data_IF_733039935303
#
_entry.id   IF_733039935303
#
_cell.length_a   1.000
_cell.length_b   1.000
_cell.length_c   1.000
_cell.angle_alpha   90.00
_cell.angle_beta   90.00
_cell.angle_gamma   90.00
#
_symmetry.space_group_name_H-M   'P 1'
#
loop_
_entity.id
_entity.type
_entity.pdbx_description
1 polymer ?
#
# COMPACT_ATOMS: atom_id res chain seq x y z
N UNK A 1 7.20 -30.08 -10.58
CA UNK A 1 6.97 -29.76 -8.82
C UNK A 1 7.01 -28.61 -9.23
N UNK A 2 5.93 -27.63 -8.72
CA UNK A 2 5.76 -26.27 -8.64
C UNK A 2 5.51 -26.08 -6.84
N UNK A 3 6.66 -25.53 -6.74
CA UNK A 3 7.09 -24.76 -5.28
C UNK A 3 6.30 -23.47 -5.11
N UNK A 4 4.95 -23.68 -4.68
CA UNK A 4 4.08 -22.73 -4.52
C UNK A 4 5.28 -22.07 -3.19
N UNK A 5 5.29 -20.97 -3.31
CA UNK A 5 5.35 -20.04 -2.07
C UNK A 5 4.19 -19.60 -0.80
N UNK A 6 4.48 -20.11 0.00
CA UNK A 6 3.28 -19.73 0.80
C UNK A 6 3.30 -19.04 0.94
N UNK A 7 2.17 -17.84 0.96
CA UNK A 7 1.95 -16.02 1.51
C UNK A 7 1.66 -15.88 2.97
N UNK A 8 2.87 -15.82 3.60
CA UNK A 8 3.22 -14.91 5.13
C UNK A 8 2.31 -13.87 5.16
N UNK A 9 0.80 -13.73 5.51
CA UNK A 9 -0.32 -13.21 5.92
C UNK A 9 0.31 -12.33 7.13
N UNK A 10 0.17 -11.33 7.40
CA UNK A 10 0.10 -10.76 8.56
C UNK A 10 -1.33 -11.26 9.55
N UNK A 11 -1.00 -12.09 10.00
CA UNK A 11 -1.93 -12.74 10.74
C UNK A 11 -2.02 -12.30 12.20
N UNK A 12 -1.97 -11.20 12.66
CA UNK A 12 -2.37 -10.76 13.91
C UNK A 12 -3.84 -10.91 14.26
N UNK A 13 -4.50 -11.96 14.78
CA UNK A 13 -5.62 -12.59 15.02
C UNK A 13 -5.96 -11.44 15.84
N UNK A 14 -7.07 -10.38 15.42
CA UNK A 14 -8.17 -9.67 15.99
C UNK A 14 -9.43 -10.40 16.30
N UNK A 15 -9.97 -10.73 16.99
CA UNK A 15 -11.29 -11.60 17.12
C UNK A 15 -12.23 -10.35 16.63
N UNK A 16 -12.75 -10.31 15.43
CA UNK A 16 -14.20 -9.88 15.12
C UNK A 16 -14.95 -11.03 14.80
N UNK A 17 -16.28 -11.23 15.63
CA UNK A 17 -17.24 -11.81 15.73
C UNK A 17 -18.07 -11.03 14.45
N UNK A 18 -18.39 -11.41 13.39
CA UNK A 18 -19.33 -11.38 12.41
C UNK A 18 -19.58 -11.96 10.64
N UNK A 19 -19.54 -12.72 10.35
CA UNK A 19 -19.93 -13.83 9.31
C UNK A 19 -19.66 -12.77 8.07
N UNK A 20 -18.89 -12.14 8.12
CA UNK A 20 -19.34 -11.48 6.59
C UNK A 20 -18.61 -12.17 4.92
N UNK A 21 -19.02 -12.21 4.09
CA UNK A 21 -18.75 -12.97 2.77
C UNK A 21 -16.79 -12.50 2.91
N UNK A 22 -16.31 -13.60 2.90
CA UNK A 22 -14.93 -13.47 2.19
C UNK A 22 -15.12 -12.86 1.10
N UNK A 23 -14.37 -11.55 1.26
CA UNK A 23 -13.59 -10.73 0.72
C UNK A 23 -12.49 -11.34 0.05
N UNK A 24 -12.97 -11.23 -1.68
CA UNK A 24 -11.93 -11.67 -2.52
C UNK A 24 -10.47 -10.62 -2.91
N UNK A 25 -9.64 -11.07 -2.30
CA UNK A 25 -8.22 -10.62 -3.00
C UNK A 25 -8.16 -10.16 -4.35
N UNK A 26 -7.44 -9.29 -4.93
CA UNK A 26 -7.70 -9.22 -6.50
C UNK A 26 -5.90 -9.39 -6.17
N UNK A 27 -5.60 -10.78 -7.34
CA UNK A 27 -4.17 -10.18 -7.92
C UNK A 27 -3.91 -9.72 -8.91
N UNK A 28 -3.06 -8.72 -9.51
CA UNK A 28 -1.99 -8.20 -10.41
C UNK A 28 -0.83 -8.47 -10.90
N UNK A 29 -0.86 -9.15 -12.07
CA UNK A 29 0.94 -8.98 -12.52
C UNK A 29 1.46 -7.52 -13.20
N UNK A 30 2.66 -7.16 -12.84
CA UNK A 30 2.99 -6.42 -13.93
C UNK A 30 4.64 -6.89 -14.15
N UNK A 31 4.48 -6.44 -16.18
CA UNK A 31 5.89 -7.06 -16.39
C UNK A 31 7.04 -6.31 -16.54
N UNK A 32 6.35 -5.21 -15.87
CA UNK A 32 7.88 -3.92 -15.58
C UNK A 32 7.82 -2.64 -14.42
N UNK A 33 8.88 -2.07 -14.01
CA UNK A 33 8.42 -0.85 -13.12
C UNK A 33 7.56 -0.19 -13.81
N UNK A 34 7.08 0.36 -15.57
CA UNK A 34 6.29 1.43 -16.21
C UNK A 34 5.11 0.35 -15.84
N UNK A 35 4.88 -0.91 -16.06
CA UNK A 35 3.80 -0.73 -15.87
C UNK A 35 3.02 -1.46 -14.11
N UNK A 36 4.10 -1.39 -13.21
CA UNK A 36 3.82 -1.34 -11.76
C UNK A 36 3.20 -0.01 -11.54
N UNK A 37 3.81 1.35 -12.32
CA UNK A 37 3.46 2.46 -12.05
C UNK A 37 2.40 3.03 -12.43
N UNK A 38 1.65 2.34 -13.47
CA UNK A 38 0.64 2.69 -14.38
C UNK A 38 -0.75 1.70 -13.15
N UNK A 39 -0.05 0.38 -12.89
CA UNK A 39 -1.24 0.06 -11.79
C UNK A 39 -1.33 1.09 -10.55
N UNK A 40 -0.17 1.63 -10.01
CA UNK A 40 0.26 2.80 -9.18
C UNK A 40 -0.65 3.68 -9.16
N UNK A 41 -0.78 4.26 -10.92
CA UNK A 41 -1.90 5.74 -11.41
C UNK A 41 -3.15 5.33 -11.04
N UNK A 42 -3.72 4.42 -11.73
CA UNK A 42 -5.23 3.71 -11.58
C UNK A 42 -5.39 3.62 -10.41
N UNK A 43 -4.61 2.93 -9.05
CA UNK A 43 -4.69 3.09 -7.94
C UNK A 43 -5.15 4.03 -7.54
N UNK A 44 -4.21 5.56 -7.92
CA UNK A 44 -4.14 7.10 -6.92
C UNK A 44 -5.49 7.86 -7.52
N UNK A 45 -6.28 7.47 -8.98
CA UNK A 45 -7.43 7.73 -9.45
C UNK A 45 -8.74 7.44 -8.69
N UNK A 46 -8.52 6.52 -8.42
CA UNK A 46 -9.40 6.11 -7.10
C UNK A 46 -9.39 6.60 -5.66
N UNK A 47 -8.52 6.79 -5.41
CA UNK A 47 -7.59 7.24 -4.05
C UNK A 47 -8.65 8.58 -3.43
N UNK A 48 -9.12 9.06 -2.06
CA UNK A 48 -9.25 10.16 -1.98
C UNK A 48 -8.57 10.42 -0.27
N UNK A 49 -9.10 11.43 0.29
CA UNK A 49 -8.92 12.09 1.41
C UNK A 49 -9.39 10.82 2.46
N UNK A 50 -8.53 10.36 3.35
CA UNK A 50 -8.80 9.40 4.36
C UNK A 50 -8.73 8.18 4.03
N UNK A 51 -7.85 8.06 3.04
CA UNK A 51 -7.83 6.21 2.35
C UNK A 51 -6.54 6.63 2.72
N UNK A 52 -6.56 4.94 3.24
CA UNK A 52 -4.98 4.38 3.81
C UNK A 52 -4.69 3.53 2.99
N UNK A 53 -3.24 3.38 2.67
CA UNK A 53 -2.53 2.18 1.86
C UNK A 53 -1.55 1.61 2.38
N UNK A 54 -1.11 0.33 2.67
CA UNK A 54 -0.14 -0.32 2.82
C UNK A 54 0.64 -1.05 2.21
N UNK A 55 1.86 -1.04 2.08
CA UNK A 55 2.51 -1.20 1.18
C UNK A 55 3.82 -2.41 1.69
N UNK A 56 3.33 -3.76 1.36
CA UNK A 56 4.54 -4.85 2.13
C UNK A 56 5.24 -5.46 1.35
N UNK A 57 6.37 -6.23 1.83
CA UNK A 57 6.87 -7.14 0.80
C UNK A 57 8.53 -6.65 0.94
N UNK A 58 9.25 -7.71 0.54
CA UNK A 58 10.89 -7.46 0.21
C UNK A 58 11.51 -6.26 -0.55
N UNK A 59 12.73 -6.30 0.50
CA UNK A 59 13.79 -4.85 -0.10
C UNK A 59 13.38 -4.93 -1.88
N UNK A 60 13.29 -4.23 -3.06
CA UNK A 60 13.62 -4.05 -4.04
C UNK A 60 12.14 -4.73 -4.82
N UNK A 61 11.28 -4.99 -4.39
CA UNK A 61 9.88 -5.78 -4.72
C UNK A 61 9.01 -4.66 -5.34
N UNK A 62 9.47 -3.41 -5.18
CA UNK A 62 8.65 -2.19 -5.80
C UNK A 62 7.84 -0.79 -4.90
N UNK A 63 7.50 -1.45 -4.25
CA UNK A 63 6.83 -0.43 -3.33
C UNK A 63 6.85 0.58 -3.56
N UNK A 64 7.94 1.70 -3.58
CA UNK A 64 7.98 3.11 -3.95
C UNK A 64 7.99 3.45 -5.38
N UNK A 65 8.17 2.44 -6.48
CA UNK A 65 7.54 2.62 -7.75
C UNK A 65 6.42 2.55 -8.04
N UNK A 66 5.39 1.67 -6.84
CA UNK A 66 3.78 1.84 -6.78
C UNK A 66 3.65 3.48 -6.33
N UNK A 67 4.17 3.51 -5.58
CA UNK A 67 3.75 4.94 -4.51
C UNK A 67 3.91 6.37 -5.48
N UNK A 68 5.23 6.05 -6.58
CA UNK A 68 5.36 6.72 -7.77
C UNK A 68 3.89 7.40 -8.29
N UNK A 69 3.20 5.67 -9.17
CA UNK A 69 2.46 6.08 -9.62
C UNK A 69 1.31 6.23 -9.12
N UNK A 70 1.21 5.75 -7.45
CA UNK A 70 -0.16 6.58 -6.88
C UNK A 70 -0.09 8.06 -6.95
N UNK A 71 1.49 8.41 -6.51
CA UNK A 71 1.82 9.44 -6.86
C UNK A 71 0.90 10.50 -8.12
N UNK A 72 1.07 9.80 -9.29
CA UNK A 72 0.72 10.12 -10.59
C UNK A 72 -0.83 10.88 -11.01
N UNK A 73 -1.70 9.89 -9.95
CA UNK A 73 -2.33 9.10 -10.34
C UNK A 73 -3.08 10.32 -9.47
N UNK A 74 -3.07 10.89 -8.24
CA UNK A 74 -3.12 12.10 -7.33
C UNK A 74 -2.91 13.05 -8.19
N UNK A 75 -2.18 12.91 -9.17
CA UNK A 75 -1.79 14.87 -9.57
C UNK A 75 -0.79 15.46 -8.83
N UNK A 76 0.32 14.47 -8.17
CA UNK A 76 1.11 15.22 -7.13
C UNK A 76 2.32 15.91 -8.27
N UNK A 77 2.69 17.02 -7.50
CA UNK A 77 3.35 17.94 -8.37
C UNK A 77 4.81 17.33 -7.74
N UNK A 78 6.12 17.44 -8.72
CA UNK A 78 7.39 16.78 -8.35
C UNK A 78 7.29 15.52 -8.55
N UNK A 79 8.53 14.90 -8.26
CA UNK A 79 9.16 13.37 -8.77
C UNK A 79 8.99 12.66 -6.79
N UNK A 80 7.78 11.68 -6.33
CA UNK A 80 7.53 11.02 -5.83
C UNK A 80 8.90 10.04 -5.20
N UNK A 81 9.50 10.25 -4.49
CA UNK A 81 10.80 9.34 -3.57
C UNK A 81 10.71 8.46 -2.67
N UNK A 82 11.29 7.72 -2.22
CA UNK A 82 11.48 7.21 -0.82
C UNK A 82 11.51 7.99 0.19
N UNK A 83 11.26 7.93 1.46
CA UNK A 83 11.33 9.33 2.35
C UNK A 83 12.17 8.35 3.64
N UNK A 84 13.40 6.96 2.79
CA UNK A 84 13.84 6.42 3.72
C UNK A 84 14.78 7.04 4.97
N UNK A 85 15.27 8.41 4.97
CA UNK A 85 15.98 9.06 5.58
C UNK A 85 14.90 10.08 6.50
N UNK A 86 14.01 10.21 6.28
CA UNK A 86 13.40 11.54 6.55
C UNK A 86 11.76 11.10 7.62
N UNK A 87 11.51 9.83 7.03
CA UNK A 87 10.54 9.01 7.93
C UNK A 87 9.50 9.57 6.93
N UNK A 88 8.86 10.50 6.48
CA UNK A 88 7.54 11.10 5.40
C UNK A 88 7.92 12.06 4.63
N UNK A 89 7.63 12.04 3.33
CA UNK A 89 7.48 13.27 2.06
C UNK A 89 5.89 13.60 2.52
N UNK A 90 5.58 14.56 1.70
CA UNK A 90 4.25 15.10 1.72
C UNK A 90 4.63 16.07 0.05
N UNK A 91 3.75 15.64 -0.53
CA UNK A 91 3.29 16.10 -2.10
C UNK A 91 1.49 16.72 -1.88
N UNK A 92 2.04 17.96 -2.90
CA UNK A 92 0.66 18.25 -3.04
C UNK A 92 0.23 17.45 -4.40
N UNK A 93 -1.03 17.31 -4.88
CA UNK A 93 -1.79 17.45 -5.42
C UNK A 93 -3.15 17.17 -5.31
N UNK A 94 -3.95 16.61 -6.36
CA UNK A 94 -5.70 16.70 -6.27
C UNK A 94 -5.98 16.48 -5.16
N UNK A 95 -5.54 15.42 -3.89
CA UNK A 95 -5.25 15.08 -2.84
C UNK A 95 -3.80 14.89 -2.36
N UNK A 96 -3.66 15.53 -0.91
CA UNK A 96 -2.05 15.64 -0.57
C UNK A 96 -2.07 14.46 -0.41
N UNK A 97 -0.85 13.77 -0.89
CA UNK A 97 -0.12 12.28 -0.49
C UNK A 97 0.85 12.60 0.15
N UNK A 98 0.75 11.81 1.57
CA UNK A 98 1.73 11.61 2.54
C UNK A 98 2.11 10.16 2.50
N UNK A 99 3.59 10.06 2.36
CA UNK A 99 4.15 8.87 1.51
C UNK A 99 5.40 8.58 3.00
N UNK A 100 5.15 7.30 3.62
CA UNK A 100 5.86 7.08 4.62
C UNK A 100 6.54 5.87 4.62
N UNK A 101 7.89 5.45 5.12
CA UNK A 101 9.10 4.52 5.12
C UNK A 101 9.05 3.81 6.74
N UNK A 102 8.74 2.79 6.90
CA UNK A 102 8.71 2.41 8.37
C UNK A 102 9.77 1.48 8.30
N UNK A 103 11.13 1.42 7.15
CA UNK A 103 12.47 0.33 7.43
C UNK A 103 13.08 0.42 8.32
N UNK A 104 13.32 1.59 9.43
CA UNK A 104 14.37 1.74 9.78
C UNK A 104 14.24 2.34 10.92
N UNK A 105 12.51 2.34 11.02
CA UNK A 105 11.83 2.09 12.37
C UNK A 105 12.21 1.24 13.37
N UNK A 106 12.57 1.44 14.18
CA UNK A 106 13.43 0.20 15.21
C UNK A 106 12.12 0.08 16.58
N UNK A 107 11.72 1.74 16.99
CA UNK A 107 10.81 1.37 17.98
C UNK A 107 9.22 2.38 17.83
N UNK A 108 8.45 1.39 18.39
CA UNK A 108 7.14 1.80 17.99
C UNK A 108 6.32 2.67 18.20
N UNK A 109 6.67 2.89 19.52
CA UNK A 109 6.68 4.64 20.39
C UNK A 109 6.91 5.19 19.68
N UNK A 110 7.52 5.28 18.74
CA UNK A 110 8.42 6.78 17.84
C UNK A 110 6.83 7.09 17.16
N UNK A 111 6.46 5.91 16.53
CA UNK A 111 5.12 5.91 15.29
C UNK A 111 4.09 6.69 15.84
N UNK A 112 4.04 6.45 17.33
CA UNK A 112 2.90 6.90 18.28
C UNK A 112 2.84 8.08 17.93
N UNK A 113 4.13 8.88 19.02
CA UNK A 113 4.30 10.57 18.55
C UNK A 113 4.09 11.12 17.26
N UNK A 114 4.54 10.48 16.32
CA UNK A 114 4.55 11.16 14.82
C UNK A 114 2.46 11.48 14.52
N UNK A 115 2.06 10.77 14.95
CA UNK A 115 0.55 11.11 14.98
C UNK A 115 -0.36 10.92 13.53
N UNK A 116 0.44 9.73 12.86
CA UNK A 116 0.05 9.56 11.80
C UNK A 116 -1.13 9.22 10.72
N UNK A 117 -2.37 9.23 12.20
CA UNK A 117 -4.06 9.21 12.22
C UNK A 117 -4.04 10.73 11.56
N UNK A 118 -3.23 11.40 12.04
CA UNK A 118 -4.03 13.23 11.38
C UNK A 118 -3.67 13.61 10.24
N UNK A 119 -2.34 12.63 9.48
CA UNK A 119 -2.22 12.69 7.93
C UNK A 119 -3.49 12.16 7.48
N UNK A 120 -3.52 10.93 7.62
CA UNK A 120 -4.57 10.61 6.73
C UNK A 120 -6.04 11.11 7.00
N UNK A 121 -6.40 11.57 8.07
CA UNK A 121 -7.64 12.72 8.02
C UNK A 121 -7.17 14.42 7.08
N UNK A 122 -6.57 14.58 6.52
CA UNK A 122 -5.72 15.26 5.39
C UNK A 122 -5.50 14.91 4.25
N UNK A 123 -5.41 13.80 3.75
CA UNK A 123 -5.27 13.30 2.71
C UNK A 123 -5.07 11.95 2.39
N UNK A 124 -4.40 11.48 1.99
CA UNK A 124 -4.09 10.10 1.33
C UNK A 124 -3.15 9.35 1.83
N UNK A 125 -2.53 8.89 2.57
CA UNK A 125 -1.48 8.27 3.61
C UNK A 125 -1.23 6.82 3.30
N UNK A 126 0.17 6.98 2.37
CA UNK A 126 1.12 5.38 1.82
C UNK A 126 2.04 5.23 2.60
N UNK A 127 1.55 3.88 3.36
CA UNK A 127 2.72 3.73 3.83
C UNK A 127 3.95 2.08 3.66
N UNK A 128 4.91 1.92 3.72
CA UNK A 128 5.84 1.65 3.35
C UNK A 128 6.51 0.29 4.63
N UNK A 129 6.45 -0.66 4.42
CA UNK A 129 6.87 -1.39 5.15
C UNK A 129 5.74 -1.95 6.68
N UNK A 130 4.56 -1.63 6.79
CA UNK A 130 3.95 -1.70 7.60
C UNK A 130 3.94 -2.85 8.70
N UNK A 131 4.71 -3.50 8.67
CA UNK A 131 4.71 -4.90 9.75
C UNK A 131 5.70 -3.97 10.59
N UNK A 132 6.41 -3.34 10.32
CA UNK A 132 7.41 -2.69 11.26
C UNK A 132 6.03 -1.60 12.57
N UNK A 133 4.70 -1.39 12.28
CA UNK A 133 4.45 -1.20 13.20
C UNK A 133 2.46 -1.50 13.20
N UNK A 134 2.64 -2.60 13.05
CA UNK A 134 1.84 -3.34 12.72
C UNK A 134 0.67 -3.28 13.87
N UNK A 135 1.52 -3.06 15.32
CA UNK A 135 0.04 -2.75 16.19
C UNK A 135 -0.31 -1.04 16.71
N UNK A 136 -0.13 -0.91 15.61
CA UNK A 136 -0.65 0.99 15.32
C UNK A 136 -1.40 1.42 14.17
N UNK A 137 -1.46 0.63 13.31
CA UNK A 137 -2.79 0.17 11.90
C UNK A 137 -3.97 0.64 11.99
N UNK A 138 -4.44 1.19 11.21
CA UNK A 138 -5.92 1.08 11.37
C UNK A 138 -6.41 -0.33 10.68
N UNK A 139 -7.53 -0.70 11.00
CA UNK A 139 -8.51 -1.59 10.52
C UNK A 139 -8.71 -1.31 9.07
N UNK A 140 -9.08 -0.26 8.90
CA UNK A 140 -9.54 0.10 7.49
C UNK A 140 -8.78 0.79 6.28
N UNK A 141 -9.05 0.32 5.32
CA UNK A 141 -7.71 0.38 4.13
C UNK A 141 -8.01 -0.58 2.89
N UNK A 142 -6.36 -0.08 2.52
CA UNK A 142 -5.98 -0.94 1.78
C UNK A 142 -4.46 -1.85 1.54
N UNK A 143 -4.32 -3.34 1.72
CA UNK A 143 -3.00 -3.50 2.13
C UNK A 143 -2.42 -4.28 0.24
N UNK A 144 -1.79 -3.81 0.13
CA UNK A 144 -1.25 -4.61 -1.23
C UNK A 144 0.46 -5.29 -0.76
N UNK A 145 0.69 -6.56 -0.91
CA UNK A 145 1.86 -7.01 -0.81
C UNK A 145 2.46 -7.47 -2.58
N UNK A 146 3.33 -7.22 -2.45
CA UNK A 146 4.60 -6.95 -3.59
C UNK A 146 5.33 -8.07 -3.31
N UNK A 147 5.73 -8.74 -4.61
CA UNK A 147 6.31 -9.88 -5.09
C UNK A 147 7.04 -10.13 -6.28
N UNK A 148 8.59 -9.96 -6.01
CA UNK A 148 9.14 -10.46 -7.20
C UNK A 148 7.93 -11.69 -8.36
N UNK A 149 7.73 -11.22 -9.56
CA UNK A 149 6.50 -12.24 -10.32
C UNK A 149 7.70 -12.64 -10.85
N UNK A 150 6.74 -13.94 -11.55
CA UNK A 150 7.09 -14.98 -12.32
C UNK A 150 7.85 -14.93 -13.89
N UNK A 151 7.20 -13.82 -14.62
CA UNK A 151 7.62 -13.95 -15.85
C UNK A 151 9.12 -12.98 -16.30
N UNK A 152 10.01 -12.73 -15.18
CA UNK A 152 11.26 -12.38 -15.55
C UNK A 152 12.12 -10.89 -13.64
N UNK A 153 12.87 -10.88 -13.99
CA UNK A 153 13.43 -10.08 -13.06
C UNK A 153 13.02 -8.64 -12.74
N UNK A 154 12.16 -8.32 -13.71
CA UNK A 154 11.41 -6.91 -13.73
C UNK A 154 9.75 -6.98 -13.56
N UNK A 155 9.36 -7.87 -13.56
CA UNK A 155 8.19 -8.56 -13.22
C UNK A 155 7.89 -8.51 -12.29
N UNK A 156 6.49 -7.94 -10.70
CA UNK A 156 6.12 -8.19 -9.94
C UNK A 156 4.54 -8.81 -10.01
N UNK A 157 4.21 -9.50 -8.79
CA UNK A 157 3.50 -9.78 -8.36
C UNK A 157 2.38 -8.91 -7.33
N UNK A 158 1.25 -8.69 -8.00
CA UNK A 158 0.61 -7.73 -6.30
C UNK A 158 -0.48 -8.50 -5.85
N UNK A 159 -0.72 -8.11 -4.78
CA UNK A 159 -1.77 -8.29 -4.08
C UNK A 159 -2.60 -7.78 -3.20
N UNK A 160 -3.88 -7.44 -3.79
CA UNK A 160 -4.64 -6.11 -3.38
C UNK A 160 -5.83 -7.18 -1.85
N UNK A 161 -5.63 -6.56 -0.74
CA UNK A 161 -6.15 -7.02 0.40
C UNK A 161 -7.11 -6.18 0.71
N UNK A 162 -8.27 -5.70 0.16
CA UNK A 162 -9.24 -5.14 0.96
C UNK A 162 -9.52 -5.17 2.54
N UNK A 163 -9.12 -4.21 3.47
CA UNK A 163 -9.60 -3.96 4.66
C UNK A 163 -11.29 -3.16 4.90
N UNK A 164 -12.22 -3.64 5.44
CA UNK A 164 -13.31 -2.91 5.50
C UNK A 164 -14.23 -2.39 4.34
N UNK A 165 -15.21 -1.70 3.93
CA UNK A 165 -16.06 -0.98 2.93
C UNK A 165 -15.29 -0.50 2.11
N UNK A 166 -14.35 0.29 2.45
CA UNK A 166 -13.29 1.35 1.50
C UNK A 166 -12.49 0.55 1.22
N UNK A 167 -11.84 -0.34 1.39
CA UNK A 167 -11.15 -0.92 1.18
C UNK A 167 -11.90 -2.31 -0.08
N UNK A 168 -12.55 -2.47 -0.02
CA UNK A 168 -13.83 -3.54 -1.09
C UNK A 168 -13.86 -2.68 -2.23
N UNK A 169 -14.35 -1.05 -1.90
CA UNK A 169 -14.71 -0.72 -3.40
C UNK A 169 -13.15 -0.13 -3.93
N UNK A 170 -12.58 -0.02 -3.40
CA UNK A 170 -10.76 0.55 -4.03
C UNK A 170 -11.03 -1.11 -5.13
N UNK A 171 -10.70 -2.27 -4.32
CA UNK A 171 -10.06 -3.15 -4.72
C UNK A 171 -11.50 -3.76 -6.06
N UNK A 172 -12.62 -3.50 -6.10
CA UNK A 172 -13.91 -3.68 -6.93
C UNK A 172 -13.77 -2.74 -7.80
N UNK A 173 -13.24 -1.72 -7.85
CA UNK A 173 -13.08 -0.63 -9.17
C UNK A 173 -11.92 -0.87 -9.49
N UNK A 174 -10.36 -1.40 -9.10
CA UNK A 174 -9.51 -1.52 -9.74
C UNK A 174 -9.67 -2.57 -10.68
N UNK A 175 -10.26 -4.15 -10.17
CA UNK A 175 -10.40 -4.82 -10.47
C UNK A 175 -11.51 -4.87 -11.87
N UNK A 176 -12.34 -3.72 -11.66
CA UNK A 176 -13.58 -3.57 -13.56
C UNK A 176 -12.74 -2.81 -14.62
N UNK A 177 -11.49 -2.10 -13.93
CA UNK A 177 -10.85 -1.73 -14.94
C UNK A 177 -9.78 -2.22 -15.85
#
# INVERSE_FOLDING_TARGET
>A
MAVGGAWYGITGAVPILGRMAKQQDLELGSASEEETRQLGERLGQLLRKGDIVLLSGDLGTGKTCLTQGIGRGLSCQGQVNSPSFVLMNEYEGRERLYHVDLYRVEDVEELDELGLWDYAEKGVLVIEWPERGAELLPGDGLVIELRAGSLGPRSRDLRFIPRGPRGEELVGSLGAA
#
